data_IF_972052225972
#
_entry.id   IF_972052225972
#
_cell.length_a   1.000
_cell.length_b   1.000
_cell.length_c   1.000
_cell.angle_alpha   90.00
_cell.angle_beta   90.00
_cell.angle_gamma   90.00
#
_symmetry.space_group_name_H-M   'P 1'
#
loop_
_entity.id
_entity.type
_entity.pdbx_description
1 polymer ?
#
# COMPACT_ATOMS: atom_id res chain seq x y z
N UNK A 1 -30.86 2.09 26.85
CA UNK A 1 -30.19 0.88 27.74
C UNK A 1 -30.26 -0.29 26.96
N UNK A 2 -29.54 0.11 25.99
CA UNK A 2 -29.83 -1.45 24.81
C UNK A 2 -27.92 -1.52 24.52
N UNK A 3 -27.08 -2.12 25.29
CA UNK A 3 -25.90 -2.48 24.96
C UNK A 3 -25.87 -4.08 24.24
N UNK A 4 -25.14 -3.32 22.60
CA UNK A 4 -24.63 -4.13 21.92
C UNK A 4 -23.93 -5.04 22.66
N UNK A 5 -24.26 -6.54 23.10
CA UNK A 5 -23.08 -7.44 23.43
C UNK A 5 -22.05 -7.79 22.55
N UNK A 6 -21.24 -6.81 22.60
CA UNK A 6 -19.87 -7.50 21.84
C UNK A 6 -19.32 -8.46 22.48
N UNK A 7 -19.48 -9.56 21.95
CA UNK A 7 -19.39 -10.84 22.06
C UNK A 7 -18.05 -10.89 22.05
N UNK A 8 -17.57 -11.59 23.43
CA UNK A 8 -16.17 -12.01 23.88
C UNK A 8 -15.72 -13.10 22.75
N UNK A 9 -14.68 -12.49 21.72
CA UNK A 9 -14.10 -12.91 20.66
C UNK A 9 -13.54 -14.44 21.07
N UNK A 10 -13.82 -15.24 20.76
CA UNK A 10 -13.29 -16.99 20.70
C UNK A 10 -11.95 -16.66 20.41
N UNK A 11 -10.69 -17.39 21.22
CA UNK A 11 -9.41 -17.85 20.99
C UNK A 11 -8.94 -17.62 19.61
N UNK A 12 -8.71 -16.58 18.68
CA UNK A 12 -7.86 -16.76 17.37
C UNK A 12 -6.89 -17.80 17.05
N UNK A 13 -7.87 -18.93 16.86
CA UNK A 13 -6.49 -19.84 16.61
C UNK A 13 -7.14 -20.41 15.34
N UNK A 14 -7.38 -19.88 14.26
CA UNK A 14 -7.56 -20.13 12.42
C UNK A 14 -5.83 -20.09 12.06
N UNK A 15 -4.68 -20.32 12.61
CA UNK A 15 -3.34 -20.50 12.09
C UNK A 15 -3.59 -21.80 11.29
N UNK A 16 -3.15 -21.70 9.95
CA UNK A 16 -3.14 -23.23 9.31
C UNK A 16 -1.46 -23.57 9.32
N UNK A 17 -0.76 -22.84 10.07
CA UNK A 17 0.64 -23.13 10.07
C UNK A 17 1.31 -21.99 10.67
N UNK A 18 2.37 -23.11 11.43
CA UNK A 18 3.88 -22.18 11.90
C UNK A 18 5.15 -22.39 11.77
N UNK A 19 5.86 -21.25 11.36
CA UNK A 19 7.32 -21.69 11.24
C UNK A 19 8.39 -21.51 12.09
N UNK A 20 8.70 -21.72 13.07
CA UNK A 20 9.85 -21.30 14.36
C UNK A 20 11.33 -21.17 12.74
N UNK A 21 12.15 -20.02 13.07
CA UNK A 21 12.85 -19.58 12.28
C UNK A 21 14.47 -18.94 13.68
N UNK A 22 13.86 -19.16 14.54
CA UNK A 22 14.71 -18.95 15.79
C UNK A 22 15.06 -17.57 15.81
N UNK A 23 16.00 -16.85 16.54
CA UNK A 23 16.49 -15.86 17.16
C UNK A 23 16.50 -14.57 16.01
N UNK A 24 16.39 -14.69 15.00
CA UNK A 24 16.66 -13.80 13.83
C UNK A 24 15.86 -13.40 13.53
N UNK A 25 15.62 -12.00 13.89
CA UNK A 25 14.23 -11.31 13.28
C UNK A 25 13.82 -10.75 11.90
N UNK A 26 12.84 -10.99 11.57
CA UNK A 26 12.36 -11.18 10.00
C UNK A 26 11.75 -9.75 10.12
N UNK A 27 12.46 -9.47 8.73
CA UNK A 27 11.87 -8.15 8.17
C UNK A 27 11.37 -8.33 6.66
N UNK A 28 11.20 -8.84 6.12
CA UNK A 28 10.62 -9.08 4.76
C UNK A 28 10.14 -10.81 4.48
N UNK A 29 9.22 -11.31 3.91
CA UNK A 29 9.07 -12.26 3.07
C UNK A 29 8.44 -12.46 1.97
N UNK A 30 8.59 -13.17 0.89
CA UNK A 30 8.34 -12.97 -0.81
C UNK A 30 8.08 -15.29 -0.76
N UNK A 31 6.96 -14.92 -1.53
CA UNK A 31 7.10 -16.21 -2.19
C UNK A 31 7.64 -16.08 -3.79
N UNK A 32 7.85 -17.55 -3.83
CA UNK A 32 8.51 -17.74 -5.18
C UNK A 32 7.39 -18.23 -6.17
N UNK A 33 7.38 -17.19 -7.47
CA UNK A 33 6.78 -17.70 -8.29
C UNK A 33 7.05 -18.72 -8.72
N UNK A 34 5.62 -19.61 -9.04
CA UNK A 34 5.71 -20.65 -10.65
C UNK A 34 6.88 -21.83 -10.02
N UNK A 35 6.63 -22.41 -8.55
CA UNK A 35 7.52 -23.33 -8.30
C UNK A 35 6.48 -24.28 -7.17
N UNK A 36 6.52 -25.97 -8.11
CA UNK A 36 6.17 -27.26 -7.27
C UNK A 36 7.23 -27.36 -6.78
N UNK A 37 8.02 -27.94 -5.53
CA UNK A 37 7.48 -26.95 -4.49
C UNK A 37 6.73 -25.33 -4.36
N UNK A 38 5.96 -25.07 -3.39
CA UNK A 38 5.57 -24.03 -2.91
C UNK A 38 6.69 -22.91 -1.82
N UNK A 39 7.41 -22.37 -2.06
CA UNK A 39 8.93 -21.92 -1.51
C UNK A 39 8.81 -20.17 -1.26
N UNK A 40 9.13 -20.18 0.17
CA UNK A 40 9.28 -18.88 1.18
C UNK A 40 10.76 -18.56 1.65
N UNK A 41 10.88 -17.20 0.80
CA UNK A 41 12.08 -16.49 0.61
C UNK A 41 11.69 -15.83 2.22
N UNK A 42 12.51 -15.82 3.32
CA UNK A 42 12.64 -14.57 3.91
C UNK A 42 13.93 -13.61 3.94
N UNK A 43 13.85 -12.96 4.28
CA UNK A 43 15.29 -11.70 4.70
C UNK A 43 15.27 -11.75 6.32
N UNK A 44 16.29 -11.90 7.27
CA UNK A 44 16.61 -11.51 8.61
C UNK A 44 17.07 -10.20 8.65
N UNK A 45 17.05 -9.78 9.84
CA UNK A 45 17.46 -8.63 10.44
C UNK A 45 18.94 -8.66 10.58
N UNK A 46 19.76 -10.27 10.77
CA UNK A 46 20.80 -10.90 10.71
C UNK A 46 21.52 -10.66 9.21
N UNK A 47 21.04 -10.31 7.82
CA UNK A 47 21.08 -10.03 7.03
C UNK A 47 21.19 -11.55 6.33
N UNK A 48 20.06 -12.59 6.65
CA UNK A 48 20.59 -14.30 6.11
C UNK A 48 19.14 -13.99 5.53
N UNK A 49 19.25 -14.80 4.18
CA UNK A 49 18.82 -15.21 3.53
C UNK A 49 17.91 -16.49 3.80
N UNK A 50 16.84 -16.91 3.95
CA UNK A 50 16.23 -18.08 4.11
C UNK A 50 15.26 -18.23 3.30
N UNK A 51 15.25 -19.74 2.83
CA UNK A 51 14.12 -20.07 1.83
C UNK A 51 13.60 -22.03 2.42
N UNK A 52 12.44 -21.60 2.83
CA UNK A 52 11.68 -22.74 3.58
C UNK A 52 10.12 -23.01 2.06
N UNK A 53 10.99 -24.84 2.26
CA UNK A 53 9.67 -25.32 1.32
C UNK A 53 8.14 -25.57 2.29
N UNK A 54 7.76 -25.36 1.75
CA UNK A 54 6.15 -25.20 2.28
C UNK A 54 5.25 -26.63 2.03
N UNK A 55 5.34 -26.99 1.47
CA UNK A 55 4.80 -28.42 0.29
C UNK A 55 4.92 -29.14 1.05
N UNK A 56 3.58 -29.60 1.76
CA UNK A 56 3.15 -30.14 2.83
C UNK A 56 3.50 -30.41 4.51
N UNK A 57 3.87 -28.61 4.99
CA UNK A 57 3.86 -28.85 6.19
C UNK A 57 5.14 -29.23 6.60
N UNK A 58 6.07 -29.92 6.00
CA UNK A 58 7.50 -30.21 6.48
C UNK A 58 8.12 -29.07 6.79
N UNK A 59 8.18 -27.83 6.67
CA UNK A 59 8.95 -26.59 7.05
C UNK A 59 10.28 -26.70 6.90
N UNK A 60 11.28 -27.74 6.12
CA UNK A 60 12.44 -27.84 5.92
C UNK A 60 13.25 -26.40 5.29
N UNK A 61 14.05 -25.88 5.86
CA UNK A 61 14.94 -25.24 5.54
C UNK A 61 15.90 -25.65 4.49
N UNK A 62 15.49 -25.12 2.99
CA UNK A 62 16.22 -25.83 1.85
C UNK A 62 17.47 -25.00 1.82
N UNK A 63 17.41 -23.39 2.00
CA UNK A 63 18.50 -22.93 2.40
C UNK A 63 18.91 -21.99 2.86
N UNK A 64 20.26 -21.37 3.39
CA UNK A 64 20.29 -20.71 4.56
C UNK A 64 21.99 -19.96 4.17
N UNK A 65 21.90 -18.36 3.89
CA UNK A 65 23.18 -17.65 3.24
C UNK A 65 23.38 -16.62 3.65
N UNK A 66 24.11 -15.92 4.34
CA UNK A 66 24.74 -14.47 4.66
C UNK A 66 25.05 -13.85 3.63
N UNK A 67 24.05 -12.75 2.99
CA UNK A 67 24.00 -11.85 2.49
C UNK A 67 24.23 -10.54 2.63
N UNK A 68 24.14 -9.80 3.68
CA UNK A 68 24.03 -8.95 4.22
C UNK A 68 24.20 -8.54 5.97
N UNK A 69 24.64 -7.24 6.13
CA UNK A 69 24.81 -7.10 7.85
C UNK A 69 23.27 -7.10 8.23
N UNK A 70 22.35 -5.96 7.51
CA UNK A 70 20.70 -6.79 7.94
C UNK A 70 20.13 -6.68 6.08
N UNK A 71 19.16 -6.98 6.10
CA UNK A 71 18.18 -6.79 4.80
C UNK A 71 16.89 -6.29 5.32
N UNK A 72 16.40 -5.61 4.30
CA UNK A 72 15.08 -4.49 4.42
C UNK A 72 14.29 -5.51 3.44
N UNK A 73 14.60 -5.59 2.46
CA UNK A 73 14.06 -5.62 1.25
C UNK A 73 14.41 -6.87 0.27
N UNK A 74 13.39 -7.45 -0.07
CA UNK A 74 13.63 -8.87 -1.06
C UNK A 74 12.70 -8.73 -2.08
N UNK A 75 13.35 -8.83 -3.16
CA UNK A 75 12.25 -8.35 -4.79
C UNK A 75 13.00 -9.44 -5.62
N UNK A 76 12.20 -10.13 -6.59
CA UNK A 76 12.28 -11.59 -7.29
C UNK A 76 12.20 -10.78 -8.70
N UNK A 77 13.11 -10.93 -9.51
CA UNK A 77 13.19 -10.77 -10.90
C UNK A 77 12.11 -11.91 -11.61
N UNK A 78 11.88 -10.98 -12.15
CA UNK A 78 10.07 -11.70 -13.50
C UNK A 78 11.26 -12.99 -14.28
N UNK A 79 11.01 -13.82 -14.27
CA UNK A 79 11.08 -15.38 -15.52
C UNK A 79 12.19 -15.40 -14.91
N UNK A 80 12.81 -15.21 -13.74
CA UNK A 80 14.59 -15.74 -13.48
C UNK A 80 14.37 -16.44 -11.88
N UNK A 81 14.40 -17.43 -11.35
CA UNK A 81 15.32 -17.56 -10.35
C UNK A 81 16.01 -16.86 -9.46
N UNK A 82 16.15 -15.09 -9.47
CA UNK A 82 16.93 -14.33 -9.24
C UNK A 82 16.43 -13.60 -8.73
N UNK A 83 16.87 -13.48 -6.94
CA UNK A 83 16.68 -12.78 -6.30
C UNK A 83 17.68 -12.06 -6.12
N UNK A 84 16.84 -10.65 -5.78
CA UNK A 84 17.37 -9.23 -5.29
C UNK A 84 17.41 -9.21 -3.80
N UNK A 85 18.46 -8.48 -3.67
CA UNK A 85 17.79 -8.46 -1.60
C UNK A 85 18.69 -6.75 -1.80
N UNK A 86 17.77 -6.45 -0.95
CA UNK A 86 18.52 -4.91 -0.32
C UNK A 86 19.11 -4.98 1.11
N UNK A 87 19.77 -3.81 1.05
CA UNK A 87 20.52 -3.68 2.76
C UNK A 87 20.19 -2.36 3.51
N UNK A 88 20.14 -2.10 4.72
CA UNK A 88 19.90 -0.64 5.53
C UNK A 88 21.69 -0.51 5.58
N UNK A 89 22.37 -0.63 4.84
CA UNK A 89 23.42 -0.40 4.66
C UNK A 89 23.68 0.32 3.30
N UNK A 90 21.85 0.60 2.94
CA UNK A 90 22.89 1.37 1.26
C UNK A 90 23.17 0.33 0.17
N UNK A 91 23.18 -1.11 0.77
CA UNK A 91 23.76 -2.26 -0.46
C UNK A 91 23.07 -3.11 -1.18
N UNK A 92 22.81 -3.52 -2.04
CA UNK A 92 22.24 -4.46 -3.10
C UNK A 92 23.21 -5.75 -3.89
N UNK A 93 22.23 -6.90 -3.67
CA UNK A 93 22.93 -8.14 -3.87
C UNK A 93 21.94 -8.76 -4.91
N UNK A 94 22.61 -9.32 -6.31
CA UNK A 94 21.67 -10.36 -6.80
C UNK A 94 22.25 -11.42 -7.10
N UNK A 95 21.48 -12.45 -6.58
CA UNK A 95 21.96 -13.91 -6.50
C UNK A 95 20.96 -14.61 -7.18
N UNK A 96 21.46 -15.47 -7.67
CA UNK A 96 20.53 -17.37 -8.74
C UNK A 96 20.43 -17.87 -7.37
N UNK A 97 19.20 -18.59 -7.38
CA UNK A 97 18.93 -19.04 -5.84
C UNK A 97 18.81 -20.75 -6.73
N UNK A 98 18.77 -20.55 -8.03
CA UNK A 98 19.41 -22.89 -8.29
C UNK A 98 20.51 -22.97 -7.88
N UNK A 99 21.58 -21.85 -8.11
CA UNK A 99 23.19 -22.17 -8.37
C UNK A 99 23.25 -21.86 -7.11
N UNK A 100 23.03 -20.80 -6.21
CA UNK A 100 23.44 -20.15 -5.22
C UNK A 100 24.62 -19.01 -5.48
N UNK A 101 24.61 -18.85 -6.89
CA UNK A 101 26.02 -17.83 -6.74
C UNK A 101 25.25 -16.26 -7.34
N UNK A 102 26.21 -15.52 -6.83
CA UNK A 102 26.06 -13.61 -6.60
C UNK A 102 26.42 -13.68 -8.21
N UNK A 103 25.27 -13.16 -8.74
CA UNK A 103 25.38 -12.70 -10.34
C UNK A 103 25.75 -11.36 -10.35
N UNK A 104 25.51 -10.23 -9.26
CA UNK A 104 25.42 -9.04 -9.37
C UNK A 104 25.56 -8.61 -7.91
N UNK A 105 26.19 -7.23 -7.69
CA UNK A 105 25.85 -6.48 -6.38
C UNK A 105 26.59 -5.30 -6.51
N UNK A 106 26.17 -4.09 -5.88
CA UNK A 106 26.79 -2.68 -5.50
C UNK A 106 26.70 -2.44 -3.59
N UNK A 107 27.92 -2.59 -3.55
CA UNK A 107 28.07 -2.17 -1.82
C UNK A 107 27.50 -0.73 -1.64
N UNK A 108 28.12 0.47 -2.35
CA UNK A 108 27.30 1.80 -2.37
C UNK A 108 26.13 1.87 -3.47
N UNK A 109 25.00 1.38 -3.62
CA UNK A 109 24.07 1.69 -3.76
C UNK A 109 23.27 2.70 -3.41
N UNK A 110 23.47 3.36 -2.65
CA UNK A 110 23.04 4.66 -1.87
C UNK A 110 24.06 4.92 -0.91
N UNK A 111 24.33 6.37 -0.93
CA UNK A 111 25.24 6.43 0.14
C UNK A 111 24.69 7.26 1.18
N UNK A 112 25.12 6.66 2.18
CA UNK A 112 24.79 6.71 3.42
C UNK A 112 23.32 6.70 4.05
N UNK A 113 22.27 6.45 2.99
CA UNK A 113 21.16 6.31 3.06
C UNK A 113 20.44 4.80 3.18
N UNK A 114 19.70 4.27 3.78
CA UNK A 114 19.40 2.79 4.12
C UNK A 114 18.22 2.66 2.76
N UNK A 115 18.21 1.45 2.51
CA UNK A 115 16.97 1.00 1.22
C UNK A 115 16.11 0.55 1.91
N UNK A 116 15.00 1.26 1.61
CA UNK A 116 14.10 1.15 2.13
C UNK A 116 12.80 -0.03 1.15
N UNK A 117 12.96 0.36 -0.61
CA UNK A 117 12.32 -0.28 -1.24
C UNK A 117 12.85 -0.69 -2.04
N UNK A 118 12.73 -2.27 -3.04
CA UNK A 118 13.38 -2.69 -3.71
C UNK A 118 12.28 -3.28 -4.87
N UNK A 119 12.43 -3.12 -6.25
CA UNK A 119 11.21 -3.02 -7.04
C UNK A 119 12.33 -3.91 -8.32
N UNK A 120 11.88 -4.70 -8.99
CA UNK A 120 11.80 -5.75 -10.03
C UNK A 120 10.48 -5.13 -11.31
N UNK A 121 11.10 -4.29 -12.34
CA UNK A 121 10.46 -4.15 -13.38
C UNK A 121 10.64 -5.27 -14.54
N UNK A 122 11.80 -5.50 -15.01
CA UNK A 122 12.18 -6.50 -15.66
C UNK A 122 13.32 -7.34 -15.32
N UNK A 123 13.20 -8.16 -16.20
CA UNK A 123 14.46 -9.63 -15.67
C UNK A 123 16.08 -8.78 -15.73
N UNK A 124 16.50 -7.59 -16.30
CA UNK A 124 17.52 -7.03 -16.09
C UNK A 124 17.80 -5.50 -15.71
N UNK A 125 16.38 -5.11 -14.87
CA UNK A 125 16.30 -4.19 -14.67
C UNK A 125 15.62 -3.77 -12.73
N UNK A 126 16.60 -2.86 -11.71
CA UNK A 126 15.87 -3.02 -10.74
C UNK A 126 16.11 -1.89 -10.31
N UNK A 127 15.34 -1.37 -9.77
CA UNK A 127 14.39 -0.23 -8.72
C UNK A 127 14.91 -0.25 -7.33
N UNK A 128 15.71 0.99 -6.99
CA UNK A 128 16.01 0.65 -5.45
C UNK A 128 15.28 2.40 -5.25
N UNK A 129 14.59 2.71 -3.70
CA UNK A 129 14.07 4.03 -3.29
C UNK A 129 14.48 3.30 -1.93
N UNK A 130 15.04 5.03 -1.39
CA UNK A 130 15.59 4.87 0.27
C UNK A 130 15.26 5.63 1.05
N UNK A 131 15.19 5.95 2.11
CA UNK A 131 14.90 7.02 3.16
C UNK A 131 15.20 8.60 2.84
N UNK A 132 15.93 8.84 1.91
CA UNK A 132 16.23 10.23 1.80
C UNK A 132 15.69 10.57 0.22
N UNK A 133 14.59 9.50 0.03
CA UNK A 133 14.16 9.86 -1.20
C UNK A 133 14.10 10.10 -2.62
N UNK A 134 15.71 9.12 -2.46
CA UNK A 134 16.51 9.40 -3.70
C UNK A 134 15.80 7.95 -4.65
N UNK A 135 15.88 7.40 -5.64
CA UNK A 135 15.47 6.40 -6.41
C UNK A 135 16.42 6.39 -7.42
N UNK A 136 16.70 4.79 -7.61
CA UNK A 136 18.18 4.70 -8.44
C UNK A 136 17.39 3.45 -9.53
N UNK A 137 17.40 3.61 -10.51
CA UNK A 137 17.09 2.57 -11.66
C UNK A 137 18.76 2.04 -12.52
N UNK A 138 18.87 0.49 -12.48
CA UNK A 138 20.14 -0.32 -12.22
C UNK A 138 19.80 -1.34 -12.83
N UNK A 139 20.94 -1.71 -14.14
CA UNK A 139 21.03 -2.44 -15.37
C UNK A 139 21.76 -3.65 -14.80
N UNK A 140 21.43 -4.79 -14.48
CA UNK A 140 21.96 -6.01 -13.76
C UNK A 140 23.21 -6.66 -14.79
N UNK A 141 23.01 -6.24 -15.93
CA UNK A 141 24.37 -6.28 -17.05
C UNK A 141 25.14 -5.47 -17.09
N UNK A 142 24.76 -4.08 -16.44
CA UNK A 142 26.03 -3.46 -16.40
C UNK A 142 26.92 -3.25 -15.03
N UNK A 143 28.05 -3.63 -15.22
CA UNK A 143 29.35 -3.29 -14.19
C UNK A 143 29.51 -1.77 -13.76
N UNK A 144 28.46 -1.12 -14.38
CA UNK A 144 28.40 0.38 -14.20
C UNK A 144 27.63 1.12 -12.85
N UNK A 145 27.83 2.21 -12.61
CA UNK A 145 26.73 2.62 -11.34
C UNK A 145 25.37 2.81 -12.11
N UNK A 146 24.37 3.54 -10.94
CA UNK A 146 23.05 3.87 -11.78
C UNK A 146 22.84 4.16 -13.50
N UNK A 147 21.80 3.73 -13.56
CA UNK A 147 21.82 3.82 -15.38
C UNK A 147 21.25 5.20 -15.38
N UNK A 148 20.09 5.38 -14.03
CA UNK A 148 19.41 6.78 -13.98
C UNK A 148 19.17 6.96 -12.20
N UNK A 149 19.44 7.94 -12.29
CA UNK A 149 18.96 8.44 -10.58
C UNK A 149 17.81 9.58 -11.11
N UNK A 150 16.32 9.46 -10.19
CA UNK A 150 15.43 10.23 -10.12
C UNK A 150 15.37 10.81 -8.39
N UNK A 151 15.55 12.00 -8.86
CA UNK A 151 15.24 12.93 -7.61
C UNK A 151 14.56 14.15 -8.33
N UNK A 152 13.88 14.87 -7.22
CA UNK A 152 13.03 16.00 -7.50
C UNK A 152 13.83 16.93 -7.76
N UNK A 153 14.14 17.58 -8.69
CA UNK A 153 14.35 18.97 -8.89
C UNK A 153 13.53 19.87 -8.22
N UNK A 154 14.36 20.37 -7.28
CA UNK A 154 14.02 21.33 -6.09
C UNK A 154 13.57 23.01 -6.69
N UNK A 155 12.37 22.45 -7.09
CA UNK A 155 11.54 23.79 -7.78
C UNK A 155 11.20 25.03 -6.64
N UNK A 156 12.02 25.85 -6.35
CA UNK A 156 12.00 26.84 -5.16
C UNK A 156 12.23 26.71 -3.86
N UNK A 157 12.50 27.25 -2.89
CA UNK A 157 12.86 27.10 -1.38
C UNK A 157 11.93 26.40 -0.39
N UNK A 158 10.52 26.29 -1.10
CA UNK A 158 9.38 25.93 -0.28
C UNK A 158 9.12 24.99 -0.67
N UNK A 159 9.57 23.79 -1.53
CA UNK A 159 8.99 22.97 -1.98
C UNK A 159 9.36 21.87 -0.64
N UNK A 160 8.13 21.05 -0.40
CA UNK A 160 8.76 19.75 0.98
C UNK A 160 9.29 18.75 0.21
N UNK A 161 11.05 18.71 0.73
CA UNK A 161 11.43 17.89 0.30
C UNK A 161 10.82 16.30 0.21
N UNK A 162 11.02 15.52 -1.29
CA UNK A 162 10.55 14.64 -1.62
C UNK A 162 10.89 13.36 -0.21
N UNK A 163 9.90 12.83 0.22
CA UNK A 163 9.99 12.28 1.61
C UNK A 163 10.41 10.81 1.42
N UNK A 164 10.85 10.40 2.37
CA UNK A 164 11.29 8.91 2.17
C UNK A 164 10.08 7.82 1.47
N UNK A 165 10.99 6.91 0.69
CA UNK A 165 10.55 5.93 0.32
C UNK A 165 10.04 4.62 1.21
N UNK A 166 8.80 4.70 1.25
CA UNK A 166 8.21 3.47 2.29
C UNK A 166 7.72 2.45 1.07
N UNK A 167 7.41 2.46 -0.20
CA UNK A 167 7.08 1.30 -0.93
C UNK A 167 6.71 1.62 -2.61
N UNK A 168 7.45 0.96 -3.26
CA UNK A 168 7.09 1.03 -4.57
C UNK A 168 6.25 0.09 -5.43
N UNK A 169 5.20 0.40 -6.76
CA UNK A 169 4.98 -0.77 -7.32
C UNK A 169 4.94 -0.63 -8.56
N UNK A 170 5.05 -1.13 -9.46
CA UNK A 170 4.93 -1.05 -11.02
C UNK A 170 3.49 -1.27 -11.36
N UNK A 171 3.11 -0.15 -13.02
CA UNK A 171 2.21 -0.82 -13.53
C UNK A 171 2.58 -1.61 -14.51
N UNK A 172 1.18 -1.63 -15.41
CA UNK A 172 1.56 -2.77 -16.88
C UNK A 172 2.54 -2.20 -17.43
N UNK A 173 2.72 -1.30 -17.85
CA UNK A 173 3.70 -0.60 -19.08
C UNK A 173 5.09 -0.55 -18.36
N UNK A 174 5.74 -0.84 -17.44
CA UNK A 174 6.74 -0.91 -16.56
C UNK A 174 7.83 0.40 -16.72
N UNK A 175 7.34 1.09 -17.66
CA UNK A 175 8.09 2.72 -17.36
C UNK A 175 7.63 3.32 -16.35
N UNK A 176 6.31 3.03 -15.67
CA UNK A 176 5.65 3.89 -14.77
C UNK A 176 5.95 3.33 -13.43
N UNK A 177 6.41 3.66 -12.68
CA UNK A 177 6.79 3.30 -11.35
C UNK A 177 5.74 3.97 -10.15
N UNK A 178 4.63 3.62 -9.39
CA UNK A 178 4.48 4.17 -8.59
C UNK A 178 5.17 4.23 -7.19
N UNK A 179 4.94 5.18 -5.96
CA UNK A 179 6.21 5.30 -5.11
C UNK A 179 5.35 5.92 -3.73
N UNK A 180 4.92 5.22 -2.51
CA UNK A 180 4.14 5.68 -1.66
C UNK A 180 5.43 6.60 -0.47
N UNK A 181 5.25 7.69 -0.22
CA UNK A 181 6.13 8.50 0.03
C UNK A 181 5.78 9.16 1.82
N UNK A 182 6.95 9.24 2.67
CA UNK A 182 6.20 9.72 4.10
C UNK A 182 5.82 10.78 4.41
N UNK A 183 6.35 11.69 3.21
CA UNK A 183 5.14 13.00 3.41
C UNK A 183 4.02 12.79 2.90
N UNK A 184 3.25 11.29 3.14
CA UNK A 184 2.04 11.50 2.49
C UNK A 184 1.69 11.73 0.93
N UNK A 185 2.32 11.85 0.42
CA UNK A 185 2.54 11.53 -1.25
C UNK A 185 2.25 10.39 -2.21
N UNK A 186 1.76 10.28 -2.76
CA UNK A 186 1.71 9.39 -3.74
C UNK A 186 2.66 10.01 -5.15
N UNK A 187 4.03 9.01 -4.93
CA UNK A 187 4.59 9.79 -6.69
C UNK A 187 4.50 8.62 -7.91
N UNK A 188 4.64 9.56 -9.12
CA UNK A 188 4.58 8.84 -10.15
C UNK A 188 5.85 9.09 -11.23
N UNK A 189 6.45 7.76 -11.44
CA UNK A 189 8.01 7.95 -11.93
C UNK A 189 8.11 7.54 -12.82
N UNK A 190 8.65 8.32 -13.36
CA UNK A 190 8.75 7.91 -15.34
C UNK A 190 10.34 7.47 -15.51
N UNK A 191 10.60 6.27 -15.37
CA UNK A 191 11.27 5.46 -15.08
C UNK A 191 12.30 5.47 -16.38
N UNK A 192 11.91 6.13 -18.14
CA UNK A 192 12.41 6.04 -18.93
C UNK A 192 13.18 7.60 -19.08
N UNK A 193 11.99 8.60 -18.81
CA UNK A 193 12.15 9.89 -18.59
C UNK A 193 13.51 10.50 -17.50
N UNK A 194 13.52 9.63 -16.76
CA UNK A 194 14.33 9.71 -15.24
C UNK A 194 13.82 10.99 -14.47
N UNK A 195 12.36 11.33 -14.44
CA UNK A 195 11.67 12.25 -13.34
C UNK A 195 10.63 11.80 -12.89
N UNK A 196 10.38 12.40 -11.69
CA UNK A 196 8.61 12.55 -11.29
C UNK A 196 7.80 13.22 -12.32
N UNK A 197 6.93 12.23 -12.51
CA UNK A 197 5.58 12.93 -13.65
C UNK A 197 4.88 13.40 -13.26
N UNK A 198 4.06 12.62 -11.65
CA UNK A 198 3.34 13.43 -10.97
C UNK A 198 3.53 13.09 -9.85
N UNK A 199 2.78 13.95 -8.23
CA UNK A 199 3.39 14.34 -7.05
C UNK A 199 1.93 14.39 -6.72
N UNK A 200 1.44 13.40 -6.11
CA UNK A 200 -0.18 13.54 -5.81
C UNK A 200 -0.57 14.94 -4.04
N UNK A 201 -1.64 15.45 -4.17
CA UNK A 201 -2.13 16.29 -3.02
C UNK A 201 -1.39 15.19 -1.94
N UNK A 202 -1.41 15.84 -0.76
CA UNK A 202 -0.91 15.04 0.85
C UNK A 202 -2.15 14.82 1.18
N UNK A 203 -1.88 13.42 1.57
CA UNK A 203 -2.74 13.11 1.95
C UNK A 203 -3.14 13.02 3.82
N UNK A 204 -2.35 13.66 4.00
CA UNK A 204 -2.44 14.41 5.73
C UNK A 204 -1.64 13.40 6.50
N UNK A 205 -1.09 12.44 6.00
CA UNK A 205 -0.60 11.35 6.93
C UNK A 205 0.46 10.62 5.99
N UNK A 206 1.92 9.77 6.17
CA UNK A 206 2.62 9.07 5.98
C UNK A 206 1.70 7.75 4.95
N UNK A 207 2.14 7.87 3.60
CA UNK A 207 1.72 7.05 2.58
C UNK A 207 2.32 5.42 2.92
N UNK A 208 2.47 4.63 3.31
CA UNK A 208 3.25 3.69 4.21
C UNK A 208 3.59 2.49 3.27
N UNK A 209 2.10 2.05 2.64
CA UNK A 209 1.80 0.59 2.02
C UNK A 209 1.27 0.88 0.38
N UNK A 210 1.81 0.21 -0.89
CA UNK A 210 0.88 0.38 -1.79
C UNK A 210 0.90 -0.99 -2.57
N UNK A 211 -0.45 -1.00 -3.02
CA UNK A 211 -1.08 -2.13 -4.20
C UNK A 211 -1.82 -1.63 -5.20
N UNK A 212 -1.91 -2.80 -6.26
CA UNK A 212 -2.58 -2.10 -7.83
C UNK A 212 -3.53 -3.58 -7.85
N UNK A 213 -4.50 -2.97 -7.90
CA UNK A 213 -5.85 -3.79 -7.92
C UNK A 213 -6.84 -3.47 -9.60
N UNK A 214 -7.48 -4.16 -9.57
CA UNK A 214 -8.78 -3.75 -10.67
C UNK A 214 -7.86 -4.52 -11.99
N UNK A 215 -7.05 -5.18 -12.07
CA UNK A 215 -6.09 -5.17 -13.20
C UNK A 215 -5.55 -4.04 -13.91
N UNK A 216 -4.81 -2.89 -12.62
CA UNK A 216 -4.20 -1.84 -12.78
C UNK A 216 -5.37 -0.65 -13.35
N UNK A 217 -6.36 -1.12 -12.70
CA UNK A 217 -7.81 0.36 -12.81
C UNK A 217 -7.30 1.08 -11.29
N UNK A 218 -7.12 0.37 -10.23
CA UNK A 218 -7.08 0.97 -9.00
C UNK A 218 -5.79 1.15 -8.32
N UNK A 219 -4.78 2.50 -7.94
CA UNK A 219 -3.97 2.02 -6.71
C UNK A 219 -4.56 2.50 -5.39
N UNK A 220 -3.70 1.34 -4.44
CA UNK A 220 -4.06 1.47 -3.27
C UNK A 220 -3.45 1.91 -2.21
N UNK A 221 -3.81 3.26 -1.50
CA UNK A 221 -2.34 3.50 -0.86
C UNK A 221 -2.82 3.21 1.08
N UNK A 222 -2.24 2.40 1.61
CA UNK A 222 -2.72 2.29 2.46
C UNK A 222 -1.76 3.69 3.92
N UNK A 223 -2.39 4.42 4.71
CA UNK A 223 -1.74 5.46 5.80
C UNK A 223 -1.32 5.02 6.89
N UNK A 224 -0.51 5.68 7.64
CA UNK A 224 -0.38 5.42 8.69
C UNK A 224 -2.07 5.83 9.91
N UNK A 225 -2.83 6.24 9.90
CA UNK A 225 -4.06 6.43 10.16
C UNK A 225 -5.06 5.79 9.85
N UNK A 226 -4.47 4.83 9.62
CA UNK A 226 -5.62 3.36 8.74
C UNK A 226 -6.74 3.85 7.68
N UNK A 227 -6.18 4.97 6.89
CA UNK A 227 -6.93 4.92 6.12
C UNK A 227 -6.40 4.43 4.48
N UNK A 228 -7.46 3.71 4.06
CA UNK A 228 -6.89 3.18 2.32
C UNK A 228 -7.40 4.25 1.50
N UNK A 229 -6.72 4.85 0.66
CA UNK A 229 -6.64 5.77 -0.37
C UNK A 229 -6.50 4.92 -1.36
N UNK A 230 -7.66 5.23 -2.25
CA UNK A 230 -7.78 4.76 -3.73
C UNK A 230 -7.85 5.91 -4.79
N UNK A 231 -6.52 5.32 -5.45
CA UNK A 231 -6.60 6.08 -6.40
C UNK A 231 -7.64 5.20 -8.06
N UNK A 232 -7.24 6.46 -9.02
CA UNK A 232 -8.03 6.09 -10.18
C UNK A 232 -6.62 6.02 -10.83
N UNK A 233 -6.81 4.70 -12.10
CA UNK A 233 -5.23 4.67 -12.48
C UNK A 233 -5.13 5.88 -13.97
N UNK A 234 -4.15 6.44 -14.20
CA UNK A 234 -3.79 7.46 -14.78
C UNK A 234 -4.00 8.88 -14.35
N UNK A 235 -4.91 8.82 -13.15
CA UNK A 235 -5.65 10.42 -12.48
C UNK A 235 -4.71 9.84 -11.17
N UNK A 236 -3.70 9.96 -10.61
CA UNK A 236 -2.63 10.25 -9.44
C UNK A 236 -2.19 11.50 -8.86
N UNK A 237 -3.48 12.77 -9.26
CA UNK A 237 -2.85 13.92 -8.72
C UNK A 237 -4.00 14.18 -7.36
N UNK A 238 -5.52 13.26 -7.41
CA UNK A 238 -6.15 13.30 -6.24
C UNK A 238 -6.47 11.52 -6.31
N UNK A 239 -6.59 11.34 -4.81
CA UNK A 239 -7.58 10.04 -4.85
C UNK A 239 -8.98 10.09 -5.12
N UNK A 240 -9.85 8.86 -5.92
CA UNK A 240 -11.11 8.90 -6.04
C UNK A 240 -11.75 8.58 -5.03
N UNK A 241 -11.63 8.03 -4.00
CA UNK A 241 -12.05 7.66 -2.86
C UNK A 241 -11.14 7.22 -1.81
N UNK A 242 -11.72 7.05 -0.71
CA UNK A 242 -10.84 6.70 0.86
C UNK A 242 -11.67 5.74 2.02
N UNK A 243 -11.57 5.30 2.41
CA UNK A 243 -12.25 4.60 3.33
C UNK A 243 -11.41 4.08 4.57
N UNK A 244 -11.88 4.48 5.99
CA UNK A 244 -10.93 3.69 7.34
C UNK A 244 -10.88 2.28 7.69
N UNK A 245 -10.02 1.82 8.01
CA UNK A 245 -9.74 0.28 8.80
C UNK A 245 -10.03 1.08 10.54
N UNK A 246 -11.15 0.37 10.67
CA UNK A 246 -10.81 0.98 12.37
C UNK A 246 -9.89 -0.49 13.26
N UNK A 247 -9.28 0.45 14.06
CA UNK A 247 -8.20 -0.75 14.94
C UNK A 247 -9.16 -1.53 16.00
N UNK A 248 -8.42 -2.33 16.34
CA UNK A 248 -9.11 -3.83 16.93
C UNK A 248 -8.41 -3.17 18.44
N UNK A 249 -7.99 -2.34 18.80
CA UNK A 249 -7.53 -2.12 20.21
C UNK A 249 -8.78 -1.95 21.51
N UNK A 250 -8.78 -2.80 21.91
CA UNK A 250 -9.81 -2.88 22.82
C UNK A 250 -10.07 -1.88 24.37
N UNK A 251 -10.90 -1.17 24.43
CA UNK A 251 -10.94 0.27 25.32
C UNK A 251 -10.84 -0.35 26.87
N UNK A 252 -10.45 -1.58 27.05
CA UNK A 252 -9.89 -2.23 28.20
C UNK A 252 -8.66 -1.80 28.69
N UNK A 253 -7.83 -0.55 27.71
CA UNK A 253 -6.63 0.19 28.32
C UNK A 253 -6.87 1.32 28.05
N UNK A 254 -7.69 2.02 28.44
CA UNK A 254 -8.33 3.22 28.52
C UNK A 254 -7.81 4.54 27.33
N UNK A 255 -7.11 3.84 26.45
CA UNK A 255 -6.89 4.63 25.41
C UNK A 255 -8.11 4.43 24.30
N UNK A 256 -8.80 5.86 24.46
CA UNK A 256 -9.82 6.13 23.11
C UNK A 256 -9.52 5.61 22.14
N UNK A 257 -10.07 4.57 21.17
CA UNK A 257 -10.35 4.11 19.90
C UNK A 257 -9.40 4.67 18.93
N UNK A 258 -8.38 4.32 19.19
CA UNK A 258 -6.76 4.40 18.20
C UNK A 258 -7.13 4.55 17.19
N UNK A 259 -6.84 5.41 15.78
CA UNK A 259 -6.26 4.77 14.96
C UNK A 259 -4.44 3.85 14.71
N UNK A 260 -5.29 2.56 13.66
CA UNK A 260 -4.35 2.25 13.97
C UNK A 260 -3.27 2.75 12.11
N UNK A 261 -2.38 2.29 12.24
CA UNK A 261 -1.43 2.26 10.94
C UNK A 261 -1.64 1.34 10.47
N UNK A 262 -1.88 0.79 9.27
CA UNK A 262 -1.66 0.13 8.28
C UNK A 262 0.06 0.17 7.78
N UNK A 263 0.80 -0.71 8.14
CA UNK A 263 2.32 -1.18 7.69
C UNK A 263 1.96 -2.20 6.27
N UNK A 264 1.40 -2.73 6.28
CA UNK A 264 1.01 -3.38 4.89
C UNK A 264 0.17 -4.00 3.90
N UNK A 265 -0.47 -3.21 2.86
CA UNK A 265 -1.28 -3.99 1.70
C UNK A 265 -0.45 -5.12 0.86
N UNK A 266 -1.72 -6.07 0.49
CA UNK A 266 -1.37 -7.45 -0.09
C UNK A 266 -2.36 -7.34 -1.02
N UNK A 267 -2.04 -7.78 -2.42
CA UNK A 267 -3.27 -7.72 -3.30
C UNK A 267 -3.82 -9.77 -2.84
N UNK A 268 -5.05 -10.20 -2.41
CA UNK A 268 -5.37 -11.23 -2.35
C UNK A 268 -5.81 -11.84 -4.12
N UNK A 269 -6.82 -10.86 -4.35
CA UNK A 269 -6.85 -11.24 -5.68
C UNK A 269 -7.18 -9.47 -6.01
N UNK A 270 -8.05 -9.07 -7.40
CA UNK A 270 -8.58 -8.00 -7.61
C UNK A 270 -9.54 -7.04 -7.15
N UNK A 271 -10.10 -8.38 -6.22
CA UNK A 271 -11.27 -7.79 -5.69
C UNK A 271 -11.16 -7.32 -3.95
N UNK A 272 -10.17 -8.37 -3.66
CA UNK A 272 -9.93 -8.43 -1.90
C UNK A 272 -8.31 -7.95 -1.65
N UNK A 273 -8.05 -7.56 -0.73
CA UNK A 273 -6.67 -7.22 -0.28
C UNK A 273 -6.54 -7.54 1.44
N UNK A 274 -5.54 -7.68 1.46
CA UNK A 274 -5.18 -7.77 2.81
C UNK A 274 -4.23 -7.01 3.74
N UNK A 275 -5.03 -6.88 4.57
CA UNK A 275 -4.46 -5.03 5.34
C UNK A 275 -3.81 -5.79 6.55
N UNK A 276 -2.77 -5.87 7.07
CA UNK A 276 -1.67 -5.51 8.16
C UNK A 276 -1.56 -4.02 8.73
N UNK A 277 -2.14 -4.02 10.04
CA UNK A 277 -1.96 -2.88 11.10
C UNK A 277 -1.06 -3.38 12.05
N UNK A 278 -0.79 -2.04 12.89
CA UNK A 278 0.31 -2.01 13.73
C UNK A 278 0.21 -2.66 15.22
N UNK A 279 -1.24 -2.99 15.16
CA UNK A 279 -1.84 -3.53 16.17
C UNK A 279 -1.83 -5.37 16.29
N UNK A 280 -0.98 -5.55 15.11
CA UNK A 280 -0.70 -7.10 14.74
C UNK A 280 -2.17 -8.08 14.15
N UNK A 281 -2.86 -6.73 13.67
CA UNK A 281 -4.49 -7.50 13.09
C UNK A 281 -4.24 -7.21 11.97
N UNK A 282 -4.67 -8.79 11.17
CA UNK A 282 -4.36 -8.79 9.73
C UNK A 282 -5.74 -9.05 9.25
N UNK A 283 -6.54 -7.94 8.13
CA UNK A 283 -7.94 -7.88 7.80
C UNK A 283 -8.14 -8.41 6.48
N UNK A 284 -8.98 -8.58 6.19
CA UNK A 284 -9.67 -9.23 4.35
C UNK A 284 -10.47 -7.90 4.17
N UNK A 285 -10.26 -7.59 3.38
CA UNK A 285 -10.69 -5.91 2.44
C UNK A 285 -11.41 -5.86 0.98
N UNK A 286 -12.68 -5.91 1.28
CA UNK A 286 -13.22 -5.60 -0.61
C UNK A 286 -13.44 -4.47 -0.78
N UNK A 287 -12.33 -4.51 -2.17
CA UNK A 287 -12.36 -2.86 -2.86
C UNK A 287 -13.51 -2.91 -3.81
N UNK A 288 -14.65 -2.44 -3.58
CA UNK A 288 -15.63 -1.77 -4.86
C UNK A 288 -16.68 -3.41 -4.75
N UNK A 289 -17.21 -3.10 -3.60
CA UNK A 289 -17.51 -2.04 -2.77
C UNK A 289 -16.93 -2.21 -1.64
N UNK A 290 -16.23 -0.84 -0.90
CA UNK A 290 -15.55 -0.77 0.01
C UNK A 290 -15.85 -1.41 1.34
N UNK A 291 -15.34 -2.44 1.70
CA UNK A 291 -15.02 -2.75 3.34
C UNK A 291 -14.43 -3.71 3.89
N UNK A 292 -14.41 -3.94 4.76
CA UNK A 292 -14.36 -4.67 6.02
C UNK A 292 -14.61 -6.61 5.70
N UNK A 293 -14.42 -7.43 5.36
CA UNK A 293 -14.93 -8.68 4.70
C UNK A 293 -15.05 -9.11 6.53
N UNK A 294 -13.62 -9.06 6.94
CA UNK A 294 -13.30 -9.41 8.42
C UNK A 294 -11.85 -9.61 9.27
N UNK A 295 -11.40 -10.17 10.17
CA UNK A 295 -10.14 -10.34 10.98
C UNK A 295 -9.54 -11.90 9.80
N UNK A 296 -8.67 -11.79 8.81
CA UNK A 296 -7.99 -13.31 9.23
C UNK A 296 -7.15 -14.03 9.75
N UNK A 297 -6.54 -12.96 11.06
CA UNK A 297 -5.57 -13.32 12.15
C UNK A 297 -4.97 -12.00 12.92
N UNK A 298 -4.15 -12.53 13.93
CA UNK A 298 -3.40 -11.78 14.38
C UNK A 298 -2.64 -12.43 14.76
N UNK A 299 -0.87 -11.67 14.33
CA UNK A 299 0.09 -11.87 14.65
C UNK A 299 0.46 -11.24 15.84
N UNK A 300 1.27 -12.12 16.48
CA UNK A 300 1.14 -11.89 18.52
C UNK A 300 2.27 -10.95 18.63
N UNK A 301 2.76 -10.42 18.83
CA UNK A 301 4.17 -9.79 18.99
C UNK A 301 4.54 -9.88 20.22
N UNK A 302 6.15 -9.74 20.63
CA UNK A 302 6.00 -10.06 21.61
C UNK A 302 5.84 -8.42 22.83
N UNK A 303 5.41 -7.36 22.76
CA UNK A 303 4.82 -6.61 23.47
C UNK A 303 3.17 -6.74 23.30
N UNK A 304 2.36 -6.54 24.47
CA UNK A 304 0.85 -6.70 24.06
C UNK A 304 -0.22 -5.83 23.29
N UNK A 305 1.00 -4.53 22.85
CA UNK A 305 -0.11 -3.95 22.23
C UNK A 305 0.58 -3.98 20.15
N UNK A 306 1.19 -4.63 20.06
CA UNK A 306 1.24 -4.88 18.86
C UNK A 306 2.74 -5.30 18.54
N UNK A 307 2.80 -5.27 17.06
CA UNK A 307 4.56 -5.33 16.78
C UNK A 307 4.38 -4.51 14.88
N UNK A 308 5.17 -3.81 15.41
CA UNK A 308 5.33 -2.08 14.20
C UNK A 308 5.98 -2.28 13.19
N UNK A 309 5.94 -3.58 12.21
CA UNK A 309 5.94 -3.72 10.78
C UNK A 309 5.70 -5.27 10.94
N UNK A 310 4.36 -5.37 10.47
CA UNK A 310 3.92 -6.99 9.39
C UNK A 310 4.21 -6.66 7.76
N UNK A 311 5.26 -7.39 7.58
CA UNK A 311 4.88 -7.79 5.86
C UNK A 311 4.65 -9.20 5.88
N UNK A 312 3.80 -8.75 4.74
CA UNK A 312 2.83 -10.08 4.16
C UNK A 312 3.43 -10.69 2.83
N UNK A 313 2.79 -11.97 2.41
CA UNK A 313 3.32 -12.24 1.26
C UNK A 313 2.42 -13.39 1.04
N UNK A 314 1.35 -13.38 -0.18
CA UNK A 314 0.68 -14.26 -0.64
C UNK A 314 0.97 -15.12 -1.78
N UNK A 315 1.06 -16.45 -1.64
CA UNK A 315 1.38 -17.30 -2.46
C UNK A 315 0.38 -17.30 -3.96
N UNK A 316 1.75 -17.85 -5.03
CA UNK A 316 0.88 -17.60 -6.53
C UNK A 316 -0.14 -18.36 -6.66
N UNK A 317 -0.72 -19.09 -5.98
CA UNK A 317 -2.60 -19.87 -6.16
C UNK A 317 -3.24 -19.13 -5.04
N UNK A 318 -3.31 -17.85 -4.27
CA UNK A 318 -3.77 -17.22 -3.70
C UNK A 318 -4.76 -18.09 -2.53
N UNK A 319 -4.06 -19.29 -1.94
CA UNK A 319 -4.55 -20.28 -1.06
C UNK A 319 -4.05 -19.98 0.38
N UNK A 320 -2.81 -19.11 0.49
CA UNK A 320 -2.35 -19.02 1.58
C UNK A 320 -1.65 -17.46 1.74
N UNK A 321 -1.90 -16.95 2.68
CA UNK A 321 -0.82 -15.45 2.97
C UNK A 321 0.01 -16.12 4.44
N UNK A 322 1.52 -15.43 4.04
CA UNK A 322 2.50 -15.52 5.25
C UNK A 322 2.44 -13.85 5.74
N UNK A 323 2.56 -14.18 6.76
CA UNK A 323 2.55 -12.88 7.66
C UNK A 323 4.28 -12.82 8.83
N UNK A 324 4.80 -12.26 8.70
CA UNK A 324 6.28 -11.61 9.17
C UNK A 324 5.92 -10.55 10.11
N UNK A 325 6.80 -10.45 11.56
CA UNK A 325 6.67 -9.74 12.22
C UNK A 325 8.27 -9.52 12.67
N UNK A 326 9.49 -8.08 12.94
CA UNK A 326 10.45 -8.36 13.12
C UNK A 326 11.01 -8.94 14.57
N UNK A 327 9.86 -8.54 15.18
CA UNK A 327 10.16 -9.38 16.83
C UNK A 327 9.75 -10.66 17.35
N UNK A 328 9.10 -11.10 15.94
CA UNK A 328 8.57 -12.67 16.24
C UNK A 328 9.86 -13.36 16.00
N UNK A 329 9.73 -14.32 16.21
CA UNK A 329 10.87 -15.60 15.73
C UNK A 329 9.89 -16.61 14.56
N UNK A 330 8.90 -15.97 14.54
CA UNK A 330 8.27 -17.13 13.76
C UNK A 330 7.42 -16.71 12.49
N UNK A 331 7.21 -17.14 11.26
CA UNK A 331 5.87 -17.09 10.50
C UNK A 331 4.79 -17.49 11.02
N UNK A 332 3.66 -17.15 10.92
CA UNK A 332 2.22 -17.31 10.94
C UNK A 332 1.95 -17.65 9.15
N UNK A 333 1.08 -18.65 8.65
CA UNK A 333 -0.26 -18.58 7.84
C UNK A 333 -1.30 -18.87 7.87
N UNK A 334 -1.81 -18.22 7.25
CA UNK A 334 -3.37 -18.07 7.19
C UNK A 334 -4.25 -18.28 5.52
N UNK A 335 -5.19 -19.45 6.06
CA UNK A 335 -5.61 -19.57 4.64
C UNK A 335 -6.51 -18.10 4.34
N UNK A 336 -6.55 -18.44 2.89
CA UNK A 336 -7.27 -17.41 1.99
C UNK A 336 -8.38 -18.10 1.53
N UNK A 337 -9.22 -18.98 1.14
CA UNK A 337 -10.25 -19.58 0.44
C UNK A 337 -10.82 -18.57 0.82
N UNK A 338 -11.53 -19.16 2.28
CA UNK A 338 -12.93 -17.97 2.79
C UNK A 338 -13.33 -16.87 2.48
N UNK A 339 -12.39 -15.97 2.66
CA UNK A 339 -12.31 -14.24 1.99
C UNK A 339 -12.31 -13.77 0.34
N UNK A 340 -11.72 -15.73 -0.21
CA UNK A 340 -12.28 -15.47 -1.96
C UNK A 340 -13.58 -15.61 -1.85
N UNK A 341 -14.15 -16.22 -1.49
CA UNK A 341 -15.68 -16.70 -0.97
C UNK A 341 -16.74 -15.84 -0.92
N UNK A 342 -16.10 -14.97 0.09
CA UNK A 342 -17.15 -14.07 0.96
C UNK A 342 -17.60 -12.91 0.11
N UNK A 343 -16.27 -12.37 -0.68
CA UNK A 343 -16.06 -11.24 -1.79
C UNK A 343 -16.90 -11.28 -3.20
N UNK A 344 -17.20 -12.93 -4.00
CA UNK A 344 -17.83 -13.53 -4.59
C UNK A 344 -19.50 -13.26 -4.10
N UNK A 345 -19.76 -13.74 -3.18
CA UNK A 345 -20.74 -13.66 -2.67
C UNK A 345 -21.22 -12.08 -2.82
N UNK A 346 -20.59 -11.25 -1.76
CA UNK A 346 -21.40 -10.07 -1.97
C UNK A 346 -21.34 -9.06 -3.17
N UNK A 347 -20.66 -9.64 -4.43
CA UNK A 347 -21.40 -8.81 -5.27
C UNK A 347 -22.92 -9.50 -6.46
N UNK A 348 -23.20 -10.56 -5.60
CA UNK A 348 -24.13 -10.76 -5.97
C UNK A 348 -26.03 -10.83 -5.06
N UNK A 349 -25.33 -9.90 -4.02
CA UNK A 349 -26.36 -9.52 -3.23
C UNK A 349 -26.86 -8.18 -3.64
N UNK A 350 -27.93 -7.75 -4.60
CA UNK A 350 -28.23 -6.08 -4.69
C UNK A 350 -28.49 -5.65 -3.10
N UNK A 351 -27.72 -4.66 -2.87
CA UNK A 351 -27.45 -3.88 -2.05
C UNK A 351 -28.77 -2.84 -1.79
N UNK A 352 -30.19 -3.02 -1.08
CA UNK A 352 -30.96 -2.43 -0.76
C UNK A 352 -30.71 -1.46 -0.18
N UNK A 353 -30.88 -0.11 -0.72
CA UNK A 353 -30.19 1.02 -0.36
C UNK A 353 -30.04 1.33 1.19
N UNK A 354 -29.18 1.33 2.15
CA UNK A 354 -28.79 1.75 3.04
C UNK A 354 -28.30 3.29 3.30
N UNK A 355 -28.88 4.20 3.10
CA UNK A 355 -28.37 5.57 3.16
C UNK A 355 -27.38 5.79 4.20
N UNK A 356 -25.72 5.74 3.61
CA UNK A 356 -25.06 6.39 4.65
C UNK A 356 -25.31 7.26 4.96
N UNK A 357 -25.35 8.09 6.09
CA UNK A 357 -25.69 9.53 6.26
C UNK A 357 -23.97 9.82 6.41
N UNK A 358 -24.23 10.78 5.69
CA UNK A 358 -22.76 11.28 5.41
C UNK A 358 -22.64 12.47 6.44
N UNK A 359 -21.36 12.11 6.96
CA UNK A 359 -21.04 12.69 8.31
C UNK A 359 -20.26 14.22 7.49
N UNK A 360 -21.14 14.95 6.84
CA UNK A 360 -20.67 15.96 5.95
C UNK A 360 -20.03 16.55 7.56
N UNK A 361 -18.92 17.83 7.60
CA UNK A 361 -18.14 18.44 8.65
C UNK A 361 -19.24 19.52 8.65
N UNK A 362 -19.69 19.78 9.62
CA UNK A 362 -20.70 20.65 10.25
C UNK A 362 -20.69 21.96 10.20
N UNK A 363 -19.25 22.00 10.25
CA UNK A 363 -18.58 23.31 10.09
C UNK A 363 -18.41 23.99 8.96
N UNK A 364 -18.36 23.10 7.92
CA UNK A 364 -17.94 23.32 6.35
C UNK A 364 -19.75 23.84 6.20
N UNK A 365 -20.58 23.24 5.89
CA UNK A 365 -22.17 23.66 5.43
C UNK A 365 -22.21 25.10 6.55
N UNK A 366 -21.75 25.56 7.86
CA UNK A 366 -21.96 26.47 8.63
C UNK A 366 -21.23 27.61 7.78
N UNK A 367 -20.24 27.70 7.54
CA UNK A 367 -18.97 28.17 6.74
C UNK A 367 -19.95 28.64 5.47
N UNK A 368 -20.08 27.62 4.59
CA UNK A 368 -21.39 27.92 3.34
C UNK A 368 -22.37 28.67 3.51
N UNK A 369 -22.93 27.60 4.67
CA UNK A 369 -24.55 29.13 4.91
C UNK A 369 -24.43 30.67 5.12
N UNK A 370 -23.20 31.04 5.53
CA UNK A 370 -22.75 32.48 5.81
C UNK A 370 -22.27 33.06 4.43
N UNK A 371 -22.26 32.62 3.48
CA UNK A 371 -21.81 33.05 2.11
C UNK A 371 -22.88 33.38 1.14
N UNK A 372 -24.07 32.56 1.36
CA UNK A 372 -25.37 32.84 0.79
C UNK A 372 -26.07 34.04 1.26
N UNK A 373 -26.43 34.78 -0.21
CA UNK A 373 -27.69 35.89 0.64
C UNK A 373 -28.84 35.35 1.14
N UNK A 374 -29.08 36.20 2.50
CA UNK A 374 -30.61 35.77 2.95
C UNK A 374 -32.04 35.58 1.84
N UNK A 375 -32.98 34.70 2.02
CA UNK A 375 -33.57 34.02 1.30
C UNK A 375 -34.86 35.45 0.44
N UNK A 376 -34.78 36.41 1.74
CA UNK A 376 -35.69 37.81 1.32
C UNK A 376 -34.85 38.26 -0.02
N UNK A 377 -33.38 38.49 0.11
CA UNK A 377 -33.07 39.41 -0.91
C UNK A 377 -32.91 38.29 -2.50
N UNK A 378 -33.47 36.92 -2.37
CA UNK A 378 -33.73 35.94 -3.38
C UNK A 378 -34.53 36.54 -4.01
N UNK A 379 -35.61 37.00 -3.94
CA UNK A 379 -37.18 37.44 -4.03
C UNK A 379 -37.31 38.90 -4.58
N UNK A 380 -36.22 39.80 -4.01
CA UNK A 380 -36.25 40.86 -4.65
C UNK A 380 -35.18 40.74 -5.88
N UNK A 381 -34.39 40.24 -6.28
CA UNK A 381 -33.41 39.81 -7.29
C UNK A 381 -34.38 39.25 -8.42
N UNK A 382 -35.50 38.22 -7.97
CA UNK A 382 -35.79 37.87 -8.99
C UNK A 382 -37.09 38.73 -9.55
N UNK A 383 -37.82 39.58 -9.08
CA UNK A 383 -38.96 40.02 -9.50
C UNK A 383 -38.35 41.77 -10.00
N UNK A 384 -36.58 42.20 -10.32
CA UNK A 384 -36.15 43.02 -11.05
C UNK A 384 -35.76 42.43 -12.17
N UNK A 385 -36.10 41.47 -12.46
CA UNK A 385 -35.41 40.64 -13.74
C UNK A 385 -36.92 40.57 -15.09
N UNK A 386 -38.11 40.33 -14.04
CA UNK A 386 -38.81 40.05 -14.93
C UNK A 386 -39.73 41.33 -15.81
N UNK A 387 -39.32 42.71 -15.61
CA UNK A 387 -40.12 44.25 -15.31
C UNK A 387 -39.74 44.96 -17.21
N UNK A 388 -38.95 43.84 -17.48
CA UNK A 388 -38.49 45.00 -19.15
C UNK A 388 -38.03 43.53 -20.07
N UNK A 389 -39.95 43.46 -20.17
CA UNK A 389 -39.77 43.11 -21.90
C UNK A 389 -41.49 43.02 -22.43
N UNK A 390 -41.10 44.07 -23.07
CA UNK A 390 -42.64 44.26 -24.11
C UNK A 390 -43.59 45.56 -23.44
N UNK A 391 -43.89 46.58 -23.94
CA UNK A 391 -43.86 46.72 -25.47
C UNK A 391 -44.20 48.60 -25.64
N UNK A 392 -43.85 49.48 -26.37
CA UNK A 392 -43.84 50.04 -27.41
C UNK A 392 -43.88 49.94 -29.32
N UNK A 393 -44.72 49.53 -29.53
CA UNK A 393 -44.93 49.56 -31.33
C UNK A 393 -45.32 51.07 -31.72
N UNK A 394 -44.96 51.67 -32.66
CA UNK A 394 -45.89 52.41 -33.66
C UNK A 394 -44.96 53.08 -34.67
N UNK A 395 -45.77 51.96 -35.98
CA UNK A 395 -45.31 53.15 -37.04
C UNK A 395 -44.85 54.49 -36.54
N UNK A 396 -44.63 55.17 -38.04
CA UNK A 396 -44.53 54.94 -39.33
C UNK A 396 -43.63 55.55 -40.49
N UNK A 397 -43.17 55.63 -41.39
CA UNK A 397 -42.59 56.44 -42.88
C UNK A 397 -41.84 57.14 -43.02
N UNK A 398 -40.88 57.07 -44.19
CA UNK A 398 -40.27 57.64 -45.18
C UNK A 398 -39.37 58.37 -45.08
N UNK A 399 -38.84 58.57 -46.55
CA UNK A 399 -37.72 59.77 -47.11
C UNK A 399 -36.35 59.86 -46.63
N UNK A 400 -35.41 59.53 -47.16
CA UNK A 400 -34.40 59.92 -48.35
C UNK A 400 -33.37 58.88 -48.97
#
# INVERSE_FOLDING_TARGET
MNTIDIGTCPAFKEFQLQIPIGIDGISCATFLPDTSPQQLVLGTTGGRVRIYDISNLTHTCVYQRKWHKSIRCLSLLPTTHHLASASGQGGIKLHDLESGTKIWMRLKAHDNSSISSLLTTSPVQLISGDEAGVVKVWDVRKPGGPCQKIEQEMVDDVTDSFGAINEMVCGGNQNSVLAALDNGCLAVLNIRKGRVEVLSDTLGYSARTLVVVKNQRRALVGTEEGVICIFNWDEFELFADRFTLPGQRSAKTGATGGHVSIEKLVKINEDVVAAATDDGFISAVNIQPNGRLGVIGRHQGSEEIGGDCINLAVNPQNSLLASVCPDSTEVDFWPLQKWISMAKSSKTKPTLGRKSRCVADTERAEHLAGLLPDAREREEMSSEAQSDSDSDVDSESSSD
#
